data_IF_877247248288
#
_entry.id   IF_877247248288
#
_cell.length_a   1.000
_cell.length_b   1.000
_cell.length_c   1.000
_cell.angle_alpha   90.00
_cell.angle_beta   90.00
_cell.angle_gamma   90.00
#
_symmetry.space_group_name_H-M   'P 1'
#
loop_
_entity.id
_entity.type
_entity.pdbx_description
1 polymer ?
#
# COMPACT_ATOMS: atom_id res chain seq x y z
N UNK A 1 13.49 -1.37 -18.09
CA UNK A 1 12.22 -2.34 -17.72
C UNK A 1 12.27 -3.53 -16.96
N UNK A 2 13.38 -3.69 -16.66
CA UNK A 2 13.85 -5.39 -16.24
C UNK A 2 13.90 -5.00 -14.54
N UNK A 3 14.28 -4.18 -14.16
CA UNK A 3 14.62 -3.92 -12.80
C UNK A 3 13.00 -4.20 -11.90
N UNK A 4 12.00 -3.90 -12.75
CA UNK A 4 10.71 -4.23 -11.46
C UNK A 4 9.85 -5.56 -11.19
N UNK A 5 10.57 -6.31 -12.33
CA UNK A 5 10.20 -7.87 -12.13
C UNK A 5 10.71 -8.41 -10.58
N UNK A 6 12.04 -7.99 -10.92
CA UNK A 6 13.00 -8.71 -9.67
C UNK A 6 12.72 -8.16 -8.34
N UNK A 7 11.94 -7.15 -7.83
CA UNK A 7 12.00 -6.48 -6.71
C UNK A 7 10.29 -7.02 -6.00
N UNK A 8 9.46 -7.96 -7.17
CA UNK A 8 8.08 -8.59 -6.66
C UNK A 8 8.20 -9.63 -6.61
N UNK A 9 9.29 -10.60 -6.40
CA UNK A 9 8.83 -12.21 -6.80
C UNK A 9 9.62 -12.48 -5.11
N UNK A 10 10.39 -11.17 -4.33
CA UNK A 10 10.53 -11.50 -3.68
C UNK A 10 10.13 -10.99 -1.89
N UNK A 11 8.31 -10.11 -1.83
CA UNK A 11 7.92 -9.45 -1.53
C UNK A 11 6.73 -10.58 -0.76
N UNK A 12 7.30 -11.13 -0.16
CA UNK A 12 6.31 -11.74 1.05
C UNK A 12 5.28 -10.86 1.52
N UNK A 13 3.70 -11.78 1.45
CA UNK A 13 2.70 -10.28 1.72
C UNK A 13 2.57 -10.59 3.58
N UNK A 14 3.25 -11.25 4.33
CA UNK A 14 2.85 -11.54 5.80
C UNK A 14 4.48 -11.19 6.12
N UNK A 15 5.20 -11.01 5.39
CA UNK A 15 6.32 -10.75 6.11
C UNK A 15 6.75 -9.45 5.01
N UNK A 16 6.97 -8.07 6.07
CA UNK A 16 7.65 -6.94 5.38
C UNK A 16 8.73 -6.99 5.28
N UNK A 17 9.58 -8.18 4.12
CA UNK A 17 11.29 -8.38 4.58
C UNK A 17 11.82 -7.52 3.44
N UNK A 18 12.88 -6.72 3.90
CA UNK A 18 13.33 -5.47 2.97
C UNK A 18 14.91 -5.90 2.99
N UNK A 19 15.42 -6.19 2.15
CA UNK A 19 16.59 -6.49 1.91
C UNK A 19 17.51 -5.20 2.28
N UNK A 20 18.56 -5.08 3.19
CA UNK A 20 19.67 -4.09 3.47
C UNK A 20 19.72 -2.99 2.72
N UNK A 21 20.16 -3.70 1.42
CA UNK A 21 20.20 -2.81 -0.20
C UNK A 21 19.14 -2.01 -0.21
N UNK A 22 17.91 -2.58 -0.15
CA UNK A 22 16.54 -1.79 -0.45
C UNK A 22 16.06 -0.85 0.23
N UNK A 23 16.51 -1.08 1.78
CA UNK A 23 15.90 0.01 2.81
C UNK A 23 15.78 0.96 2.54
N UNK A 24 16.98 2.07 1.81
CA UNK A 24 17.43 3.27 1.96
C UNK A 24 15.97 3.47 0.55
N UNK A 25 15.67 2.75 -0.36
CA UNK A 25 14.85 2.81 -1.32
C UNK A 25 13.26 2.81 -0.53
N UNK A 26 13.21 2.03 0.21
CA UNK A 26 11.92 2.01 1.28
C UNK A 26 11.56 3.16 1.67
N UNK A 27 12.30 3.76 2.14
CA UNK A 27 12.73 4.83 3.37
C UNK A 27 12.45 6.19 2.28
N UNK A 28 12.82 6.30 1.12
CA UNK A 28 11.93 7.03 0.42
C UNK A 28 10.33 7.30 -0.08
N UNK A 29 10.31 5.86 -0.10
CA UNK A 29 8.84 5.85 -0.92
C UNK A 29 8.11 6.00 0.46
N UNK A 30 8.79 6.11 2.04
CA UNK A 30 7.53 6.86 2.97
C UNK A 30 7.63 7.73 3.07
N UNK A 31 8.89 8.55 2.56
CA UNK A 31 9.11 10.29 3.17
C UNK A 31 7.77 10.47 2.15
N UNK A 32 8.08 10.62 0.64
CA UNK A 32 7.19 10.74 -0.49
C UNK A 32 5.18 10.65 -0.03
N UNK A 33 5.03 9.25 0.01
CA UNK A 33 3.82 9.10 0.82
C UNK A 33 3.46 9.92 2.06
N UNK A 34 4.45 10.16 2.80
CA UNK A 34 4.21 11.20 3.67
C UNK A 34 3.91 12.70 3.91
N UNK A 35 4.66 12.63 2.42
CA UNK A 35 4.58 14.12 1.94
C UNK A 35 3.14 14.79 1.23
N UNK A 36 2.59 13.36 0.59
CA UNK A 36 1.76 13.30 0.01
C UNK A 36 0.07 12.98 1.11
N UNK A 37 0.51 12.53 1.98
CA UNK A 37 -0.69 12.56 3.41
C UNK A 37 -0.27 13.97 4.26
N UNK A 38 0.58 14.90 4.05
CA UNK A 38 0.60 16.24 4.42
C UNK A 38 -0.73 17.00 3.97
N UNK A 39 -0.72 17.14 2.82
CA UNK A 39 -2.20 17.91 1.71
C UNK A 39 -3.23 17.15 2.53
N UNK A 40 -3.68 15.60 2.64
CA UNK A 40 -4.37 15.36 2.58
C UNK A 40 -5.06 15.45 4.68
N UNK A 41 -3.90 15.98 5.46
CA UNK A 41 -4.07 16.14 7.12
C UNK A 41 -4.69 17.57 6.46
N UNK A 42 -4.50 18.44 5.77
CA UNK A 42 -4.69 19.88 6.21
C UNK A 42 -6.11 20.00 5.93
N UNK A 43 -6.44 18.94 4.73
CA UNK A 43 -7.97 18.69 4.44
C UNK A 43 -8.89 18.21 5.39
N UNK A 44 -8.76 17.53 6.57
CA UNK A 44 -8.77 16.72 7.35
C UNK A 44 -9.20 17.61 8.58
N UNK A 45 -8.31 18.95 8.95
CA UNK A 45 -8.44 19.88 10.01
C UNK A 45 -9.25 20.72 9.57
N UNK A 46 -9.69 21.12 7.99
CA UNK A 46 -10.47 22.43 8.66
C UNK A 46 -12.05 21.67 9.32
N UNK A 47 -11.98 20.53 9.07
CA UNK A 47 -13.95 20.24 9.43
C UNK A 47 -13.28 19.57 10.75
N UNK A 48 -14.49 20.12 11.90
CA UNK A 48 -14.24 19.50 12.93
C UNK A 48 -15.36 17.84 13.00
N UNK A 49 -15.60 17.81 11.89
CA UNK A 49 -15.76 16.23 12.48
C UNK A 49 -15.06 14.96 11.72
N UNK A 50 -14.26 15.44 10.94
CA UNK A 50 -13.28 14.89 10.92
C UNK A 50 -12.13 15.36 11.67
N UNK A 51 -12.36 15.99 12.86
CA UNK A 51 -10.82 16.45 13.83
C UNK A 51 -10.01 14.83 14.17
N UNK A 52 -10.64 13.97 14.51
CA UNK A 52 -10.05 12.27 14.95
C UNK A 52 -9.30 11.79 13.57
N UNK A 53 -9.90 11.82 12.65
CA UNK A 53 -9.44 11.21 11.79
C UNK A 53 -8.13 12.14 10.93
N UNK A 54 -7.87 13.13 11.36
CA UNK A 54 -6.87 14.19 11.13
C UNK A 54 -5.41 13.79 12.15
N UNK A 55 -5.85 13.78 13.60
CA UNK A 55 -5.26 13.35 14.64
C UNK A 55 -4.18 11.92 13.74
N UNK A 56 -5.30 11.17 13.50
CA UNK A 56 -4.90 9.72 13.16
C UNK A 56 -4.09 9.53 12.26
N UNK A 57 -4.49 10.63 10.76
CA UNK A 57 -3.79 10.69 9.70
C UNK A 57 -2.12 11.93 10.01
N UNK A 58 -2.07 12.68 11.30
CA UNK A 58 -1.04 13.18 11.73
C UNK A 58 0.15 12.32 12.35
N UNK A 59 -0.45 11.20 13.06
CA UNK A 59 0.03 10.25 13.84
C UNK A 59 0.55 8.97 13.48
N UNK A 60 0.55 8.83 11.86
CA UNK A 60 0.45 7.65 10.90
C UNK A 60 1.94 7.45 10.62
N UNK A 61 2.60 6.44 10.61
CA UNK A 61 4.18 5.97 10.58
C UNK A 61 5.16 6.50 11.06
N UNK A 62 4.45 7.69 12.45
CA UNK A 62 5.28 8.28 13.33
C UNK A 62 6.68 6.99 13.95
N UNK A 63 6.03 6.25 14.45
CA UNK A 63 6.80 5.26 14.69
C UNK A 63 6.84 3.18 13.91
N UNK A 64 8.42 3.20 13.81
CA UNK A 64 8.25 2.03 12.94
C UNK A 64 9.28 1.19 13.59
N UNK A 65 9.50 0.19 14.15
CA UNK A 65 9.89 -0.67 14.65
C UNK A 65 10.17 -2.00 13.93
N UNK A 66 12.23 -1.98 13.37
CA UNK A 66 12.24 -3.03 12.32
C UNK A 66 12.85 -3.95 13.26
N UNK A 67 12.97 -5.10 13.01
CA UNK A 67 14.49 -6.47 13.26
C UNK A 67 14.81 -6.40 12.24
N UNK A 68 16.28 -7.44 12.04
CA UNK A 68 17.49 -7.22 11.04
C UNK A 68 17.06 -8.98 11.49
N UNK A 69 17.10 -9.70 10.24
CA UNK A 69 16.83 -11.03 10.25
C UNK A 69 17.39 -11.46 9.24
N UNK A 70 18.79 -12.09 8.92
CA UNK A 70 19.18 -12.67 7.87
C UNK A 70 19.09 -11.41 6.68
N UNK A 71 19.87 -10.79 6.83
CA UNK A 71 19.97 -9.50 6.48
C UNK A 71 18.78 -8.81 5.58
N UNK A 72 17.89 -9.32 5.97
CA UNK A 72 16.32 -8.27 5.75
C UNK A 72 15.54 -7.60 7.22
N UNK A 73 15.62 -6.36 6.77
CA UNK A 73 14.64 -5.72 7.51
C UNK A 73 13.17 -5.93 7.74
N UNK A 74 12.90 -6.69 8.54
CA UNK A 74 11.42 -7.16 9.19
C UNK A 74 10.47 -5.97 10.00
N UNK A 75 9.80 -5.41 9.26
CA UNK A 75 8.40 -4.24 10.31
C UNK A 75 8.24 -5.49 11.19
N UNK A 76 8.45 -4.83 12.61
CA UNK A 76 7.40 -5.73 14.05
C UNK A 76 6.55 -5.04 14.02
N UNK A 77 6.69 -3.53 14.31
CA UNK A 77 5.43 -2.55 14.55
C UNK A 77 5.88 -1.59 14.42
N UNK A 78 4.16 -0.98 13.98
CA UNK A 78 3.97 0.36 13.77
C UNK A 78 2.89 0.90 13.82
N UNK A 79 2.36 2.30 13.81
CA UNK A 79 1.39 3.18 14.32
C UNK A 79 0.69 3.62 12.68
N UNK A 80 0.16 2.68 12.09
CA UNK A 80 -0.93 2.72 10.87
C UNK A 80 -2.46 3.28 11.39
N UNK A 81 -2.33 4.53 10.22
CA UNK A 81 -3.94 5.15 11.00
C UNK A 81 -5.29 4.42 10.20
N UNK A 82 -4.93 3.64 9.26
CA UNK A 82 -5.54 2.97 8.54
C UNK A 82 -7.26 3.79 7.90
N UNK A 83 -7.01 5.08 7.71
CA UNK A 83 -8.01 5.99 7.23
C UNK A 83 -7.73 5.88 5.44
N UNK A 84 -8.79 5.74 5.23
CA UNK A 84 -9.43 5.66 3.78
C UNK A 84 -7.98 6.62 2.19
N UNK A 85 -7.92 7.58 3.24
CA UNK A 85 -7.21 8.61 1.95
C UNK A 85 -5.29 8.45 2.44
N UNK A 86 -5.53 7.95 3.88
CA UNK A 86 -4.05 7.90 3.87
C UNK A 86 -2.97 7.46 3.06
N UNK A 87 -2.33 8.08 2.31
CA UNK A 87 -1.31 7.76 0.64
C UNK A 87 -0.50 6.71 1.26
N UNK A 88 -0.15 6.32 2.39
CA UNK A 88 0.80 5.61 3.08
C UNK A 88 0.41 3.97 3.84
N UNK A 89 -1.17 4.50 4.51
CA UNK A 89 -2.02 3.33 4.15
C UNK A 89 -2.41 2.47 3.05
N UNK A 90 -3.02 3.17 2.13
CA UNK A 90 -3.13 2.98 0.96
C UNK A 90 -2.30 2.62 -0.23
N UNK A 91 -1.12 2.87 0.13
CA UNK A 91 0.38 2.28 -0.38
C UNK A 91 0.40 0.72 0.19
N UNK A 92 0.37 0.90 1.04
CA UNK A 92 0.93 -0.49 2.11
C UNK A 92 -0.30 -1.36 1.58
N UNK A 93 -1.33 -0.98 1.39
CA UNK A 93 -3.04 -1.93 1.43
C UNK A 93 -2.74 -1.96 -0.26
N UNK A 94 -2.33 -1.29 -1.39
CA UNK A 94 -1.76 -1.54 -2.81
C UNK A 94 -0.62 -3.19 -2.90
N UNK A 95 -0.07 -2.58 -2.05
CA UNK A 95 1.34 -4.03 -1.81
C UNK A 95 1.04 -5.18 -1.41
N UNK A 96 0.03 -4.98 -0.54
CA UNK A 96 -0.91 -6.45 -0.18
C UNK A 96 -1.50 -6.93 -0.97
N UNK A 97 -2.61 -6.32 -1.67
CA UNK A 97 -3.13 -7.02 -2.80
C UNK A 97 -2.43 -7.51 -3.94
N UNK A 98 -1.61 -6.66 -4.37
CA UNK A 98 -0.57 -6.59 -5.21
C UNK A 98 0.21 -7.95 -5.27
N UNK A 99 0.91 -8.31 -3.83
CA UNK A 99 1.37 -9.60 -3.55
C UNK A 99 0.27 -11.15 -3.32
N UNK A 100 -1.06 -10.98 -2.95
CA UNK A 100 -2.42 -11.32 -2.98
C UNK A 100 -2.28 -12.13 -4.63
N UNK A 101 -2.73 -11.19 -5.20
CA UNK A 101 -2.87 -11.48 -6.72
C UNK A 101 -1.53 -12.06 -7.46
N UNK A 102 -0.54 -11.46 -7.21
CA UNK A 102 0.34 -12.43 -7.57
C UNK A 102 0.69 -14.22 -7.47
N UNK A 103 0.20 -14.06 -5.84
CA UNK A 103 0.31 -15.52 -5.27
C UNK A 103 -0.84 -16.15 -6.23
N UNK A 104 -1.86 -15.64 -6.75
CA UNK A 104 -3.15 -16.31 -7.17
C UNK A 104 -2.85 -16.59 -8.54
N UNK A 105 -2.46 -15.36 -9.15
CA UNK A 105 -1.73 -15.78 -10.89
C UNK A 105 -0.61 -16.78 -10.43
N UNK A 106 0.75 -16.84 -10.37
CA UNK A 106 0.98 -18.26 -10.41
C UNK A 106 0.64 -19.50 -9.78
N UNK A 107 -0.35 -19.91 -9.00
CA UNK A 107 -0.91 -20.98 -8.65
C UNK A 107 -1.72 -20.99 -9.99
N UNK A 108 -2.43 -20.08 -10.08
CA UNK A 108 -3.41 -20.61 -11.78
C UNK A 108 -2.62 -20.96 -12.97
N UNK A 109 -1.29 -20.42 -13.30
CA UNK A 109 -0.55 -20.24 -13.96
C UNK A 109 -0.18 -21.49 -13.88
N UNK A 110 0.55 -22.15 -13.01
CA UNK A 110 1.03 -23.64 -12.18
C UNK A 110 -0.05 -24.55 -12.79
N UNK A 111 -1.51 -24.26 -12.36
CA UNK A 111 -2.37 -25.37 -13.09
C UNK A 111 -2.99 -25.52 -14.38
N UNK A 112 -2.79 -24.43 -15.17
CA UNK A 112 -2.84 -24.34 -16.60
C UNK A 112 -2.31 -23.58 -17.32
N UNK A 113 -1.05 -23.56 -17.82
CA UNK A 113 -0.24 -22.51 -18.93
C UNK A 113 -1.01 -21.95 -19.99
N UNK A 114 -2.16 -22.45 -20.45
CA UNK A 114 -2.89 -21.95 -21.08
C UNK A 114 -3.81 -20.55 -20.96
N UNK A 115 -4.27 -20.51 -20.04
CA UNK A 115 -4.90 -19.07 -19.45
C UNK A 115 -4.15 -17.93 -19.81
N UNK A 116 -5.22 -17.24 -20.77
CA UNK A 116 -4.66 -15.50 -20.96
C UNK A 116 -5.75 -15.14 -19.88
N UNK A 117 -5.03 -13.62 -19.10
CA UNK A 117 -5.31 -13.09 -18.17
C UNK A 117 -5.87 -11.73 -19.02
N UNK A 118 -6.86 -11.48 -19.33
CA UNK A 118 -7.45 -10.03 -19.17
C UNK A 118 -8.06 -9.41 -18.16
N UNK A 119 -7.19 -7.87 -18.21
CA UNK A 119 -7.59 -7.00 -17.01
C UNK A 119 -9.18 -6.22 -17.35
N UNK A 120 -10.23 -6.71 -17.17
CA UNK A 120 -11.51 -5.52 -17.65
C UNK A 120 -12.08 -4.85 -16.59
N UNK A 121 -11.88 -3.07 -17.15
CA UNK A 121 -12.43 -2.03 -16.58
C UNK A 121 -14.13 -2.28 -16.83
N UNK A 122 -15.44 -1.66 -16.46
CA UNK A 122 -16.18 -1.43 -16.74
C UNK A 122 -16.43 -0.26 -15.85
N UNK A 123 -16.96 0.51 -16.69
CA UNK A 123 -17.44 2.09 -16.25
C UNK A 123 -18.74 2.00 -16.53
N UNK A 124 -19.68 2.05 -15.26
CA UNK A 124 -21.44 2.34 -15.34
C UNK A 124 -21.49 3.71 -15.38
N UNK A 125 -22.41 4.05 -16.74
CA UNK A 125 -23.02 5.78 -16.48
C UNK A 125 -23.23 5.58 -15.35
N UNK A 126 -23.33 6.30 -14.23
CA UNK A 126 -23.99 6.67 -12.80
C UNK A 126 -25.49 7.77 -13.58
N UNK A 127 -25.95 7.21 -12.84
CA UNK A 127 -27.62 7.68 -13.14
C UNK A 127 -27.62 8.55 -12.05
N UNK A 128 -27.97 9.66 -12.36
CA UNK A 128 -28.42 10.83 -11.58
C UNK A 128 -29.77 10.96 -11.22
N UNK A 129 -30.06 10.17 -9.96
CA UNK A 129 -31.64 10.50 -9.91
C UNK A 129 -31.54 11.70 -9.58
N UNK A 130 -32.45 12.68 -10.35
CA UNK A 130 -32.95 13.56 -9.33
C UNK A 130 -34.21 13.86 -9.04
N UNK A 131 -34.37 13.68 -7.20
CA UNK A 131 -35.56 13.18 -6.83
C UNK A 131 -36.33 14.34 -7.30
N UNK A 132 -37.06 14.31 -7.59
CA UNK A 132 -38.25 15.17 -7.32
C UNK A 132 -39.30 15.23 -6.13
#
# INVERSE_FOLDING_TARGET
MLQQKDFLSQYNANKCDIKLSQFFDYAKFFDKYRAQSLAIEEIYRREQEFYELFIRIKNCSNFLRFSLENESFILREANFCRVRYCQICAWRKSLYYRSVLYKAYEKIKLQNCNYNFIFLTLTIKTVSYTHL
#
